data_IF_838144564095
#
_entry.id   IF_838144564095
#
_cell.length_a   1.000
_cell.length_b   1.000
_cell.length_c   1.000
_cell.angle_alpha   90.00
_cell.angle_beta   90.00
_cell.angle_gamma   90.00
#
_symmetry.space_group_name_H-M   'P 1'
#
loop_
_entity.id
_entity.type
_entity.pdbx_description
1 polymer ?
#
# COMPACT_ATOMS: atom_id res chain seq x y z
N UNK A 1 -20.94 7.46 -17.20
CA UNK A 1 -21.67 8.16 -15.57
C UNK A 1 -21.43 7.10 -14.81
N UNK A 2 -21.13 5.72 -14.83
CA UNK A 2 -20.78 4.95 -13.46
C UNK A 2 -19.45 5.17 -12.90
N UNK A 3 -18.43 5.14 -13.59
CA UNK A 3 -17.02 5.58 -13.03
C UNK A 3 -17.51 6.79 -12.13
N UNK A 4 -17.94 7.92 -12.29
CA UNK A 4 -18.33 9.14 -11.28
C UNK A 4 -19.48 9.05 -10.17
N UNK A 5 -20.17 7.70 -10.55
CA UNK A 5 -20.88 7.66 -9.05
C UNK A 5 -20.27 6.71 -8.53
N UNK A 6 -18.86 5.95 -8.92
CA UNK A 6 -18.23 4.97 -7.76
C UNK A 6 -17.27 5.59 -6.74
N UNK A 7 -16.63 7.30 -7.73
CA UNK A 7 -16.00 7.80 -7.21
C UNK A 7 -16.98 9.07 -5.89
N UNK A 8 -18.55 9.34 -5.99
CA UNK A 8 -19.07 9.51 -5.28
C UNK A 8 -19.45 9.08 -4.06
N UNK A 9 -19.84 7.60 -3.79
CA UNK A 9 -19.89 6.55 -3.66
C UNK A 9 -18.89 6.05 -2.48
N UNK A 10 -17.99 5.89 -2.92
CA UNK A 10 -16.49 5.76 -2.10
C UNK A 10 -15.64 6.49 -1.63
N UNK A 11 -16.35 8.11 -1.69
CA UNK A 11 -15.44 9.07 -1.47
C UNK A 11 -14.57 9.08 0.31
N UNK A 12 -15.51 8.74 1.01
CA UNK A 12 -14.75 8.72 2.82
C UNK A 12 -13.51 7.92 2.72
N UNK A 13 -13.91 6.18 2.00
CA UNK A 13 -12.79 6.07 1.66
C UNK A 13 -11.51 5.92 1.15
N UNK A 14 -11.75 7.06 0.18
CA UNK A 14 -10.44 7.26 -1.17
C UNK A 14 -9.94 8.95 -0.16
N UNK A 15 -10.54 9.34 0.55
CA UNK A 15 -9.85 10.39 1.35
C UNK A 15 -9.35 10.63 2.51
N UNK A 16 -9.25 9.24 3.34
CA UNK A 16 -8.85 9.10 4.27
C UNK A 16 -7.09 9.37 4.32
N UNK A 17 -6.59 8.91 3.03
CA UNK A 17 -5.39 9.68 2.84
C UNK A 17 -4.56 10.84 3.81
N UNK A 18 -5.88 11.48 3.93
CA UNK A 18 -5.75 13.12 4.52
C UNK A 18 -5.30 12.76 5.93
N UNK A 19 -5.74 11.66 6.86
CA UNK A 19 -5.77 10.98 8.02
C UNK A 19 -4.36 10.68 8.52
N UNK A 20 -3.44 10.96 7.05
CA UNK A 20 -2.03 10.31 7.05
C UNK A 20 -0.99 11.80 7.18
N UNK A 21 -0.30 11.55 7.73
CA UNK A 21 1.31 12.43 7.68
C UNK A 21 1.41 13.22 6.28
N UNK A 22 1.14 14.22 6.14
CA UNK A 22 1.28 14.50 4.57
C UNK A 22 2.67 13.87 3.43
N UNK A 23 3.65 14.10 4.23
CA UNK A 23 4.77 12.93 3.90
C UNK A 23 4.84 11.57 2.84
N UNK A 24 3.63 10.84 3.85
CA UNK A 24 3.30 9.76 3.29
C UNK A 24 2.09 9.39 2.18
N UNK A 25 1.60 10.61 2.20
CA UNK A 25 0.27 10.78 0.44
C UNK A 25 0.95 10.40 -0.74
N UNK A 26 2.22 10.34 -0.82
CA UNK A 26 2.73 9.97 -2.24
C UNK A 26 2.89 8.70 -2.37
N UNK A 27 3.11 7.51 -1.56
CA UNK A 27 3.22 6.31 -1.47
C UNK A 27 1.85 6.02 -0.85
N UNK A 28 1.00 6.25 -0.58
CA UNK A 28 -0.28 5.83 -0.11
C UNK A 28 -0.96 5.75 -1.70
N UNK A 29 -1.15 7.07 -2.23
CA UNK A 29 -1.87 7.01 -3.77
C UNK A 29 -1.30 6.17 -4.84
N UNK A 30 -0.29 5.73 -4.51
CA UNK A 30 0.45 4.94 -5.53
C UNK A 30 0.19 3.21 -5.29
N UNK A 31 -0.77 2.65 -6.49
CA UNK A 31 -0.86 1.36 -6.32
C UNK A 31 0.93 0.31 -6.90
N UNK A 32 1.84 1.05 -7.39
CA UNK A 32 2.73 0.38 -7.15
C UNK A 32 3.43 -0.69 -6.57
N UNK A 33 3.74 -0.47 -5.37
CA UNK A 33 4.07 -1.04 -4.35
C UNK A 33 3.14 -2.59 -4.59
N UNK A 34 2.01 -2.69 -4.37
CA UNK A 34 1.24 -3.65 -4.71
C UNK A 34 1.47 -4.60 -6.56
N UNK A 35 1.37 -3.61 -7.62
CA UNK A 35 1.35 -4.13 -8.92
C UNK A 35 2.59 -4.51 -9.16
N UNK A 36 3.99 -3.65 -8.71
CA UNK A 36 5.25 -3.97 -9.44
C UNK A 36 5.58 -5.43 -8.15
N UNK A 37 5.08 -5.56 -7.37
CA UNK A 37 5.69 -6.96 -6.93
C UNK A 37 4.90 -7.97 -6.44
N UNK A 38 3.74 -7.78 -7.38
CA UNK A 38 2.76 -8.79 -7.96
C UNK A 38 3.35 -9.23 -9.59
N UNK A 39 3.80 -8.33 -10.27
CA UNK A 39 4.08 -8.40 -11.83
C UNK A 39 5.35 -9.55 -12.04
N UNK A 40 6.26 -9.87 -11.17
CA UNK A 40 7.27 -10.95 -11.61
C UNK A 40 6.48 -12.22 -11.17
N UNK A 41 5.40 -12.48 -10.10
CA UNK A 41 4.36 -13.58 -9.96
C UNK A 41 3.84 -13.69 -10.94
N UNK A 42 2.88 -13.11 -11.13
CA UNK A 42 2.16 -13.12 -12.32
C UNK A 42 2.65 -13.25 -13.52
N UNK A 43 4.20 -13.09 -14.07
CA UNK A 43 4.77 -13.79 -15.49
C UNK A 43 5.18 -14.77 -14.73
N UNK A 44 5.63 -15.02 -14.02
CA UNK A 44 6.26 -16.42 -13.81
C UNK A 44 4.88 -17.35 -13.36
N UNK A 45 3.53 -17.11 -13.02
CA UNK A 45 2.40 -18.39 -12.75
C UNK A 45 2.17 -18.41 -14.34
N UNK A 46 2.15 -17.42 -15.24
CA UNK A 46 1.69 -17.65 -17.17
C UNK A 46 3.01 -18.55 -17.48
N UNK A 47 4.00 -18.34 -17.37
CA UNK A 47 5.00 -19.62 -17.63
C UNK A 47 5.25 -21.01 -17.12
N UNK A 48 5.08 -20.92 -16.16
CA UNK A 48 4.52 -22.68 -15.24
C UNK A 48 3.28 -22.62 -15.05
N UNK A 49 2.27 -22.39 -16.22
CA UNK A 49 0.99 -23.02 -15.96
C UNK A 49 0.89 -24.35 -15.86
N UNK A 50 0.61 -25.20 -15.02
CA UNK A 50 0.33 -26.24 -15.46
C UNK A 50 1.69 -27.53 -15.23
N UNK A 51 2.73 -26.50 -14.65
CA UNK A 51 3.77 -27.42 -14.08
C UNK A 51 3.92 -27.57 -12.71
N UNK A 52 3.11 -26.81 -11.70
CA UNK A 52 3.39 -26.44 -9.75
C UNK A 52 1.79 -27.31 -9.80
N UNK A 53 2.76 -27.69 -8.89
CA UNK A 53 1.52 -28.34 -7.72
C UNK A 53 0.88 -26.91 -7.20
N UNK A 54 0.20 -26.61 -6.21
CA UNK A 54 -0.51 -25.61 -4.91
C UNK A 54 0.76 -25.68 -4.02
N UNK A 55 1.18 -26.67 -3.56
CA UNK A 55 2.57 -26.39 -3.02
C UNK A 55 3.72 -25.26 -2.61
N UNK A 56 4.28 -26.24 -4.34
CA UNK A 56 5.25 -25.39 -5.10
C UNK A 56 5.09 -23.77 -5.80
N UNK A 57 3.60 -23.69 -6.12
CA UNK A 57 3.24 -22.28 -6.68
C UNK A 57 3.16 -21.15 -5.46
N UNK A 58 2.95 -21.99 -4.28
CA UNK A 58 3.41 -20.82 -2.95
C UNK A 58 4.20 -20.21 -2.82
N UNK A 59 5.18 -21.89 -2.86
CA UNK A 59 6.61 -21.44 -2.52
C UNK A 59 7.21 -20.35 -3.30
N UNK A 60 6.97 -20.87 -4.81
CA UNK A 60 7.36 -19.79 -5.69
C UNK A 60 7.22 -18.24 -6.06
N UNK A 61 5.67 -18.01 -5.10
CA UNK A 61 5.29 -16.91 -5.13
C UNK A 61 5.70 -16.17 -4.21
N UNK A 62 5.92 -16.99 -2.70
CA UNK A 62 6.66 -16.28 -1.71
C UNK A 62 7.83 -15.98 -1.88
N UNK A 63 8.83 -17.02 -2.57
CA UNK A 63 10.09 -16.38 -2.78
C UNK A 63 10.21 -15.15 -3.66
N UNK A 64 9.60 -15.20 -5.05
CA UNK A 64 9.33 -13.91 -5.74
C UNK A 64 8.94 -12.48 -4.58
N UNK A 65 7.80 -12.77 -4.06
CA UNK A 65 7.83 -11.44 -3.12
C UNK A 65 9.05 -11.21 -2.17
N UNK A 66 9.44 -11.91 -1.54
CA UNK A 66 10.45 -11.61 -0.76
C UNK A 66 12.14 -11.11 -2.00
N UNK A 67 12.19 -11.63 -2.91
CA UNK A 67 13.15 -10.99 -3.54
C UNK A 67 12.84 -9.90 -3.89
N UNK A 68 11.70 -9.47 -3.83
CA UNK A 68 11.16 -7.69 -4.91
C UNK A 68 10.88 -6.79 -3.45
N UNK A 69 11.09 -7.53 -2.25
CA UNK A 69 11.09 -6.95 -0.92
C UNK A 69 12.58 -5.97 -0.78
N UNK A 70 13.86 -6.63 -1.48
CA UNK A 70 15.01 -6.30 -1.38
C UNK A 70 15.04 -5.00 -1.94
N UNK A 71 13.95 -4.25 -2.81
CA UNK A 71 14.74 -3.31 -4.13
C UNK A 71 13.42 -2.08 -3.47
N UNK A 72 12.82 -2.56 -2.12
CA UNK A 72 11.60 -1.41 -1.76
C UNK A 72 12.11 -0.14 -1.25
N UNK A 73 11.78 0.79 -1.99
CA UNK A 73 12.11 2.31 -1.67
C UNK A 73 11.39 2.25 -0.04
N UNK A 74 12.15 3.53 1.06
CA UNK A 74 11.84 3.50 1.78
C UNK A 74 10.79 4.43 2.03
N UNK A 75 9.84 4.82 2.61
CA UNK A 75 8.56 5.47 3.10
C UNK A 75 9.36 7.04 3.11
N UNK A 76 8.91 8.03 2.60
CA UNK A 76 8.90 9.31 2.86
C UNK A 76 8.54 9.85 4.22
N UNK A 77 9.32 10.72 5.19
CA UNK A 77 8.12 10.56 6.62
C UNK A 77 9.02 9.56 7.56
N UNK A 78 9.69 8.75 7.23
CA UNK A 78 9.51 7.45 7.92
C UNK A 78 9.47 7.80 9.32
N UNK A 79 10.12 8.70 9.86
CA UNK A 79 10.44 9.48 11.78
C UNK A 79 9.24 9.60 12.31
N UNK A 80 8.28 9.77 11.16
CA UNK A 80 6.15 10.19 11.44
C UNK A 80 5.73 8.43 11.84
N UNK A 81 6.60 7.81 11.22
CA UNK A 81 5.86 5.77 11.79
C UNK A 81 5.65 5.87 13.28
N UNK A 82 6.15 6.42 14.33
CA UNK A 82 5.99 6.01 15.54
C UNK A 82 4.74 6.73 15.99
N UNK A 83 4.24 7.94 15.40
CA UNK A 83 3.04 9.08 15.60
C UNK A 83 2.11 8.26 15.32
N UNK A 84 2.31 7.74 13.73
CA UNK A 84 1.06 6.89 13.11
C UNK A 84 0.55 5.73 14.01
N UNK A 85 1.69 4.68 14.03
CA UNK A 85 1.49 3.55 15.31
C UNK A 85 0.91 4.01 16.73
N UNK A 86 0.95 4.94 16.85
CA UNK A 86 0.48 5.41 18.30
C UNK A 86 -0.75 6.06 18.24
N UNK A 87 -1.79 6.02 16.97
CA UNK A 87 -2.77 6.32 16.79
C UNK A 87 -2.74 8.31 16.66
N UNK A 88 -1.99 8.56 16.82
CA UNK A 88 -1.67 10.45 16.73
C UNK A 88 -2.89 10.88 15.63
N UNK A 89 -3.99 11.22 16.09
CA UNK A 89 -4.72 11.88 14.70
C UNK A 89 -3.85 13.34 13.65
N UNK A 90 -3.95 13.69 12.19
CA UNK A 90 -3.49 13.77 11.71
C UNK A 90 -4.90 14.37 11.30
N UNK A 91 -4.83 15.65 11.21
CA UNK A 91 -5.97 16.54 9.80
C UNK A 91 -5.84 16.81 8.53
N UNK A 92 -5.95 16.65 7.60
CA UNK A 92 -5.28 17.18 6.32
C UNK A 92 -3.80 16.94 6.35
N UNK A 93 -3.42 15.82 6.76
CA UNK A 93 -1.71 15.67 7.11
C UNK A 93 -0.86 16.48 7.94
N UNK A 94 -1.89 17.20 8.73
CA UNK A 94 -1.14 18.07 9.58
C UNK A 94 -1.32 17.32 11.14
N UNK A 95 -0.60 16.99 12.06
CA UNK A 95 -0.68 16.99 13.48
C UNK A 95 -1.45 17.85 13.92
N UNK A 96 -2.78 16.92 14.56
CA UNK A 96 -3.77 17.46 15.37
C UNK A 96 -3.10 17.37 16.88
N UNK A 97 -3.00 18.36 17.44
CA UNK A 97 -2.47 18.13 19.40
C UNK A 97 -3.70 18.75 19.53
N UNK A 98 -4.88 17.69 19.71
CA UNK A 98 -5.22 18.34 20.69
C UNK A 98 -4.80 18.71 21.99
N UNK A 99 -4.92 20.14 22.18
CA UNK A 99 -5.05 20.62 23.88
C UNK A 99 -5.69 20.65 24.58
N UNK A 100 -4.99 19.54 26.01
CA UNK A 100 -5.63 19.53 27.19
C UNK A 100 -6.35 20.49 27.39
N UNK A 101 -8.35 20.31 27.25
CA UNK A 101 -9.05 21.52 27.62
C UNK A 101 -8.65 21.43 29.18
#
# INVERSE_FOLDING_TARGET
DKAVAKLVKDRDALLTLYDYPAEHWKHIRTSNPIESTFATVRHRTRRTKGCLSRKTGLAMAFRLMMSAQKKWRRLDGRNRLPEVISGVEFRDGVRHIQAAA
#
